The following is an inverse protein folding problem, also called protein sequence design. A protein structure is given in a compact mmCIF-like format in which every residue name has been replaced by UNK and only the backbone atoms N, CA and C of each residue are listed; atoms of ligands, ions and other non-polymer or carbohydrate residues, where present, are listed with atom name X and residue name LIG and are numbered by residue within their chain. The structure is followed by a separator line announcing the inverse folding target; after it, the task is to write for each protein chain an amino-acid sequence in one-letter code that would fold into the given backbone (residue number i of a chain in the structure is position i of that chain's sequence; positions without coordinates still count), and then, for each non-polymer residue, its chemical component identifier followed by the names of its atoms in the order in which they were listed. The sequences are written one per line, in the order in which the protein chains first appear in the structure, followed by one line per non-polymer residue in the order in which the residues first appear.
data_IF_286796850012
#
_entry.id   IF_286796850012
#
_cell.length_a   1.000
_cell.length_b   1.000
_cell.length_c   1.000
_cell.angle_alpha   90.00
_cell.angle_beta   90.00
_cell.angle_gamma   90.00
#
_symmetry.space_group_name_H-M   'P 1'
#
loop_
_entity.id
_entity.type
_entity.pdbx_description
1 polymer ?
#
# COMPACT_ATOMS: atom_id res chain seq x y z
N UNK A 1 4.95 -17.87 -78.97
CA UNK A 1 3.63 -18.19 -77.92
C UNK A 1 4.60 -19.67 -76.83
N UNK A 2 4.41 -19.47 -75.72
CA UNK A 2 4.41 -20.65 -74.92
C UNK A 2 6.09 -21.12 -75.17
N UNK A 3 7.14 -21.49 -73.81
CA UNK A 3 6.73 -21.06 -72.27
C UNK A 3 7.90 -22.21 -71.75
N UNK A 4 8.80 -21.62 -70.97
CA UNK A 4 9.83 -21.62 -70.26
C UNK A 4 9.90 -20.75 -68.92
N UNK A 5 9.35 -20.95 -68.12
CA UNK A 5 10.17 -20.59 -66.17
C UNK A 5 11.72 -20.77 -66.10
N UNK A 6 11.63 -20.32 -65.88
CA UNK A 6 13.16 -20.13 -65.36
C UNK A 6 13.04 -19.34 -63.88
N UNK A 7 12.22 -20.25 -62.75
CA UNK A 7 12.33 -19.54 -61.14
C UNK A 7 13.93 -19.61 -60.74
N UNK A 8 14.29 -17.86 -60.65
CA UNK A 8 15.82 -17.50 -60.05
C UNK A 8 15.42 -18.25 -58.55
N UNK A 9 15.83 -19.30 -58.20
CA UNK A 9 16.10 -19.35 -56.75
C UNK A 9 17.39 -18.75 -56.00
N UNK A 10 16.89 -17.39 -55.71
CA UNK A 10 17.29 -17.01 -54.57
C UNK A 10 17.61 -17.61 -53.19
N UNK A 11 18.78 -17.96 -52.55
CA UNK A 11 18.34 -18.19 -51.16
C UNK A 11 18.13 -16.85 -50.35
N UNK A 12 16.87 -17.19 -49.58
CA UNK A 12 16.90 -16.30 -48.48
C UNK A 12 18.07 -15.98 -47.79
N UNK A 13 18.57 -14.83 -47.69
CA UNK A 13 19.42 -14.52 -46.68
C UNK A 13 18.64 -14.69 -45.05
N UNK A 14 18.70 -15.29 -44.37
CA UNK A 14 18.56 -15.40 -43.12
C UNK A 14 19.07 -14.41 -42.11
N UNK A 15 18.24 -13.23 -41.78
CA UNK A 15 18.48 -12.18 -41.17
C UNK A 15 18.50 -12.86 -39.38
N UNK A 16 19.44 -12.91 -39.54
CA UNK A 16 19.63 -13.44 -37.75
C UNK A 16 19.40 -12.25 -37.15
N UNK A 17 17.95 -12.65 -36.74
CA UNK A 17 17.39 -11.12 -35.91
C UNK A 17 17.91 -11.10 -34.43
N UNK A 18 19.01 -10.55 -34.19
CA UNK A 18 20.01 -9.94 -32.87
C UNK A 18 19.05 -9.37 -32.20
N UNK A 19 18.29 -10.14 -31.61
CA UNK A 19 17.22 -9.89 -29.89
C UNK A 19 17.89 -8.86 -29.00
N UNK A 20 17.81 -7.64 -29.38
CA UNK A 20 18.90 -6.82 -28.75
C UNK A 20 17.53 -6.52 -27.62
N UNK A 21 18.13 -7.54 -26.44
CA UNK A 21 17.69 -7.51 -24.65
C UNK A 21 17.86 -5.97 -24.24
N UNK A 22 16.85 -5.30 -24.10
CA UNK A 22 16.36 -4.17 -23.61
C UNK A 22 17.01 -4.51 -21.66
N UNK A 23 18.41 -4.09 -21.67
CA UNK A 23 18.60 -4.38 -20.16
C UNK A 23 18.03 -2.78 -19.61
N UNK A 24 16.76 -2.52 -19.56
CA UNK A 24 15.97 -1.45 -18.55
C UNK A 24 16.30 -2.03 -17.49
N UNK A 25 17.39 -2.35 -16.72
CA UNK A 25 17.46 -2.30 -15.32
C UNK A 25 16.98 -1.29 -14.86
N UNK A 26 15.40 -2.08 -13.58
CA UNK A 26 14.93 -0.81 -12.72
C UNK A 26 15.43 -0.47 -11.44
N UNK A 27 15.83 0.85 -11.69
CA UNK A 27 16.43 1.00 -10.05
C UNK A 27 15.23 0.40 -9.18
N UNK A 28 15.53 -0.21 -8.17
CA UNK A 28 14.71 -0.48 -7.23
C UNK A 28 15.15 0.95 -6.18
N UNK A 29 13.93 1.28 -5.15
CA UNK A 29 14.14 2.63 -4.31
C UNK A 29 15.01 1.79 -3.53
N UNK A 30 15.38 2.75 -2.45
CA UNK A 30 15.85 2.16 -1.27
C UNK A 30 15.06 2.94 0.01
N UNK A 31 14.96 1.92 0.89
CA UNK A 31 14.27 2.35 1.65
C UNK A 31 15.11 3.36 2.93
N UNK A 32 14.85 4.36 3.71
CA UNK A 32 15.44 5.00 4.56
C UNK A 32 15.38 5.07 5.95
N UNK A 33 13.86 4.68 6.49
CA UNK A 33 13.25 4.94 7.53
C UNK A 33 12.14 3.50 7.49
N UNK A 34 11.30 3.08 8.63
CA UNK A 34 10.71 2.34 8.92
C UNK A 34 9.80 2.88 9.73
N UNK A 35 8.36 3.08 9.66
CA UNK A 35 7.70 3.86 10.82
C UNK A 35 6.48 2.75 11.32
N UNK A 36 6.39 2.29 12.43
CA UNK A 36 5.36 1.28 12.43
C UNK A 36 5.49 0.47 11.38
N UNK A 37 4.20 0.53 10.65
CA UNK A 37 3.65 -0.53 9.73
C UNK A 37 3.91 -0.25 8.44
N UNK A 38 4.27 1.07 8.26
CA UNK A 38 4.70 1.98 7.02
C UNK A 38 6.56 1.74 6.79
N UNK A 39 6.88 2.59 5.37
CA UNK A 39 8.46 2.44 5.11
C UNK A 39 8.46 3.82 4.77
N UNK A 40 9.28 4.68 4.75
CA UNK A 40 9.72 5.89 4.46
C UNK A 40 11.02 5.37 2.75
N UNK A 41 10.88 5.96 2.05
CA UNK A 41 11.46 5.65 0.80
C UNK A 41 12.81 6.72 0.35
N UNK A 42 14.00 6.43 -0.08
CA UNK A 42 14.53 7.38 -0.73
C UNK A 42 13.92 8.43 -1.28
N UNK A 43 12.95 8.14 -2.34
CA UNK A 43 12.93 9.42 -3.75
C UNK A 43 11.50 9.72 -2.69
N UNK A 44 11.27 9.38 -1.45
CA UNK A 44 10.17 10.08 -1.04
C UNK A 44 10.93 11.65 -0.35
N UNK A 45 12.04 10.88 0.59
CA UNK A 45 12.89 11.95 1.53
C UNK A 45 13.30 13.02 0.05
N UNK A 46 13.71 12.79 -0.86
CA UNK A 46 14.83 13.32 -2.21
C UNK A 46 13.86 14.56 -2.85
N UNK A 47 12.39 13.94 -2.84
CA UNK A 47 10.87 15.00 -3.35
C UNK A 47 10.79 15.90 -2.38
N UNK A 48 10.76 15.14 -1.39
CA UNK A 48 10.39 16.65 -0.17
C UNK A 48 11.74 17.56 0.42
N UNK A 49 13.00 17.05 -0.11
CA UNK A 49 13.81 18.10 0.38
C UNK A 49 13.93 18.94 -0.98
N UNK A 50 13.50 18.49 -2.70
CA UNK A 50 13.70 19.06 -3.32
C UNK A 50 12.12 20.71 -3.01
N UNK A 51 11.11 20.14 -2.85
CA UNK A 51 10.28 21.23 -2.34
C UNK A 51 10.74 22.16 -1.28
N UNK A 52 11.36 21.66 -0.11
CA UNK A 52 11.82 22.80 1.41
C UNK A 52 12.76 23.46 0.49
N UNK A 53 13.87 22.62 -0.57
CA UNK A 53 14.80 23.85 -1.40
C UNK A 53 14.17 24.93 -1.60
N UNK A 54 13.30 24.53 -2.69
CA UNK A 54 12.53 25.70 -3.48
C UNK A 54 12.11 26.45 -2.89
N UNK A 55 10.71 26.53 -1.61
CA UNK A 55 10.86 26.86 -0.93
C UNK A 55 11.44 27.70 0.03
N UNK A 56 12.59 27.78 0.84
CA UNK A 56 13.31 28.14 1.55
C UNK A 56 13.98 29.13 0.27
N UNK A 57 14.06 29.14 -1.10
CA UNK A 57 15.23 29.92 -1.99
C UNK A 57 14.16 31.01 -2.11
N UNK A 58 12.43 30.43 -2.51
CA UNK A 58 11.58 31.73 -2.74
C UNK A 58 11.39 32.39 -1.90
N UNK A 59 11.59 32.30 -0.12
CA UNK A 59 11.44 32.94 0.77
C UNK A 59 13.23 34.16 1.15
N UNK A 60 13.84 33.64 0.15
CA UNK A 60 15.01 34.17 0.43
C UNK A 60 16.04 33.92 1.63
N UNK A 61 15.78 32.89 2.15
CA UNK A 61 16.31 32.25 3.11
C UNK A 61 17.64 31.33 3.06
N UNK A 62 18.74 31.17 3.58
CA UNK A 62 19.97 30.49 2.99
C UNK A 62 19.58 28.96 3.67
N UNK A 63 19.75 27.73 2.83
CA UNK A 63 19.38 26.69 3.07
C UNK A 63 20.49 26.03 4.26
N UNK A 64 19.65 25.48 5.12
CA UNK A 64 20.92 24.95 6.14
C UNK A 64 21.56 23.73 5.70
N UNK A 65 22.50 23.24 6.23
CA UNK A 65 23.54 22.41 5.93
C UNK A 65 22.51 20.92 5.61
N UNK A 66 22.55 20.65 4.36
CA UNK A 66 22.17 19.87 4.02
C UNK A 66 21.52 18.38 4.56
N UNK A 67 22.44 17.89 5.54
CA UNK A 67 23.09 17.02 6.71
C UNK A 67 21.80 17.20 7.51
N UNK A 68 21.27 18.52 8.13
CA UNK A 68 20.78 19.03 8.92
C UNK A 68 19.18 18.91 7.99
N UNK A 69 19.03 19.63 7.20
CA UNK A 69 17.83 19.88 6.27
C UNK A 69 17.28 18.52 6.37
N UNK A 70 18.46 17.39 5.42
CA UNK A 70 17.83 16.36 5.48
C UNK A 70 17.25 15.16 6.98
N UNK A 71 17.80 15.10 7.79
CA UNK A 71 17.49 15.00 9.22
C UNK A 71 15.91 15.34 9.57
N UNK A 72 16.12 16.76 9.31
CA UNK A 72 14.42 17.59 9.59
C UNK A 72 13.52 17.22 8.73
N UNK A 73 13.83 17.28 7.35
CA UNK A 73 12.68 16.21 6.20
C UNK A 73 12.41 15.24 7.11
N UNK A 74 13.27 14.27 6.99
CA UNK A 74 12.68 13.01 7.72
C UNK A 74 12.45 12.68 8.97
N UNK A 75 12.65 13.47 10.02
CA UNK A 75 11.68 13.95 10.82
C UNK A 75 10.05 14.36 10.92
N UNK A 76 10.19 15.01 9.90
CA UNK A 76 8.66 15.79 9.91
C UNK A 76 7.70 14.35 8.64
N UNK A 77 8.84 13.90 7.63
CA UNK A 77 8.10 12.78 7.64
C UNK A 77 7.61 11.54 8.09
N UNK A 78 8.27 11.20 9.17
CA UNK A 78 8.26 9.78 10.05
C UNK A 78 7.08 10.90 10.79
N UNK A 79 6.72 11.84 11.14
CA UNK A 79 5.20 12.20 12.02
C UNK A 79 4.29 12.47 11.33
N UNK A 80 4.27 12.83 9.79
CA UNK A 80 3.32 13.08 9.13
C UNK A 80 3.11 11.63 8.59
N UNK A 81 3.56 10.87 8.44
CA UNK A 81 2.94 8.96 8.44
C UNK A 81 2.17 8.93 9.74
N UNK A 82 2.84 9.29 11.02
CA UNK A 82 2.48 9.16 11.62
C UNK A 82 1.01 9.31 12.21
N UNK A 83 1.15 10.88 11.78
CA UNK A 83 -0.33 11.35 11.96
C UNK A 83 -1.57 10.82 10.76
N UNK A 84 -1.09 10.31 9.65
CA UNK A 84 -1.37 9.82 9.00
C UNK A 84 -2.22 8.04 9.53
N UNK A 85 -1.54 7.48 9.46
CA UNK A 85 -1.61 6.33 10.14
C UNK A 85 -2.62 6.47 11.82
N UNK A 86 -2.29 7.29 12.73
CA UNK A 86 -3.80 7.54 13.48
C UNK A 86 -5.09 8.22 13.27
N UNK A 87 -4.92 9.28 11.98
CA UNK A 87 -6.25 9.52 11.37
C UNK A 87 -6.68 8.52 10.50
N UNK A 88 -6.22 7.38 9.98
CA UNK A 88 -6.66 6.09 9.71
C UNK A 88 -7.10 5.20 10.70
N UNK A 89 -6.53 5.46 11.57
CA UNK A 89 -7.06 4.11 13.04
C UNK A 89 -8.66 4.93 13.64
N UNK A 90 -8.04 6.16 13.64
CA UNK A 90 -9.54 7.43 14.11
C UNK A 90 -10.82 7.13 13.69
N UNK A 91 -10.31 6.72 11.98
CA UNK A 91 -11.78 6.94 11.17
C UNK A 91 -11.97 5.65 11.18
N UNK A 92 -11.58 4.54 11.59
CA UNK A 92 -11.58 3.04 11.70
C UNK A 92 -12.06 2.45 12.95
N UNK A 93 -13.07 3.65 13.96
CA UNK A 93 -13.68 3.00 15.37
C UNK A 93 -14.45 2.24 14.41
N UNK A 94 -15.51 0.77 15.31
CA UNK A 94 -16.19 0.59 14.54
C UNK A 94 -17.67 0.79 16.27
N UNK A 95 -18.26 1.51 15.28
CA UNK A 95 -19.59 1.94 16.18
C UNK A 95 -20.31 0.83 16.48
N UNK A 96 -21.04 0.54 17.80
CA UNK A 96 -21.64 -0.31 18.15
C UNK A 96 -23.14 -0.59 17.12
N UNK A 97 -23.13 0.27 16.61
CA UNK A 97 -24.43 -0.12 15.12
C UNK A 97 -23.68 -1.53 14.14
N UNK A 98 -22.37 -0.93 13.93
CA UNK A 98 -21.85 -1.67 12.54
C UNK A 98 -21.56 -3.21 13.73
N UNK A 99 -21.11 -3.06 14.60
CA UNK A 99 -20.81 -4.50 15.56
C UNK A 99 -22.30 -5.09 15.33
N UNK A 100 -23.25 -4.70 15.88
CA UNK A 100 -24.72 -5.12 16.06
C UNK A 100 -25.03 -5.78 14.44
N UNK A 101 -25.14 -5.27 13.82
CA UNK A 101 -25.24 -5.44 12.40
C UNK A 101 -24.20 -6.82 11.80
N UNK A 102 -23.33 -6.65 12.32
CA UNK A 102 -21.86 -7.69 11.73
C UNK A 102 -22.66 -9.16 12.83
N UNK A 103 -22.96 -9.18 14.45
CA UNK A 103 -23.56 -10.15 15.20
C UNK A 103 -24.88 -10.26 14.11
N UNK A 104 -25.54 -9.37 13.92
CA UNK A 104 -26.79 -9.93 13.23
C UNK A 104 -26.73 -10.68 12.10
N UNK A 105 -26.12 -10.45 11.15
CA UNK A 105 -25.42 -10.96 9.88
C UNK A 105 -25.22 -12.38 10.58
N UNK A 106 -24.19 -12.77 11.31
CA UNK A 106 -23.70 -14.12 11.74
C UNK A 106 -24.86 -14.88 12.98
N UNK A 107 -26.04 -13.92 13.23
CA UNK A 107 -26.87 -15.02 13.68
C UNK A 107 -27.87 -15.47 12.46
N UNK A 108 -28.20 -14.23 11.40
CA UNK A 108 -28.48 -15.08 10.71
C UNK A 108 -28.32 -15.79 9.73
N UNK A 109 -26.56 -16.08 9.40
CA UNK A 109 -26.24 -17.45 9.04
C UNK A 109 -26.62 -18.52 9.39
N UNK A 110 -26.29 -18.77 11.20
CA UNK A 110 -26.11 -19.63 12.26
C UNK A 110 -27.68 -20.18 11.57
N UNK A 111 -28.48 -19.25 11.07
CA UNK A 111 -30.50 -19.63 10.83
C UNK A 111 -31.04 -19.37 13.09
N UNK A 112 -30.03 -18.66 13.81
CA UNK A 112 -30.43 -18.52 14.95
C UNK A 112 -31.03 -17.29 14.94
N UNK A 113 -32.02 -16.91 15.87
CA UNK A 113 -32.66 -15.24 16.35
C UNK A 113 -31.22 -14.57 17.03
N UNK A 114 -31.23 -13.35 16.62
CA UNK A 114 -30.08 -12.17 17.41
C UNK A 114 -30.19 -12.54 19.06
N UNK A 115 -31.20 -12.50 19.22
CA UNK A 115 -32.16 -12.66 20.48
C UNK A 115 -31.53 -14.17 21.43
N UNK A 116 -31.29 -14.91 20.86
CA UNK A 116 -30.55 -16.10 21.02
C UNK A 116 -29.21 -16.89 21.03
N UNK A 117 -28.69 -15.38 20.46
CA UNK A 117 -27.50 -15.68 20.35
C UNK A 117 -26.49 -15.60 20.94
N UNK A 118 -26.79 -14.66 22.43
CA UNK A 118 -26.04 -15.35 23.52
C UNK A 118 -25.95 -16.54 24.33
N UNK A 119 -27.14 -17.09 24.32
CA UNK A 119 -27.69 -18.48 24.91
C UNK A 119 -26.71 -19.05 24.04
N UNK A 120 -26.82 -19.82 22.89
CA UNK A 120 -26.21 -20.04 22.11
C UNK A 120 -24.62 -20.35 22.02
N UNK A 121 -24.32 -19.09 22.12
CA UNK A 121 -22.45 -18.86 22.46
C UNK A 121 -22.57 -19.38 23.85
N UNK A 122 -23.01 -19.14 25.10
CA UNK A 122 -22.82 -19.87 26.42
C UNK A 122 -22.68 -21.06 26.46
N UNK A 123 -23.84 -22.15 25.70
CA UNK A 123 -23.69 -23.39 25.66
C UNK A 123 -22.73 -24.10 25.04
N UNK A 124 -21.64 -23.16 24.32
CA UNK A 124 -20.64 -23.59 23.82
C UNK A 124 -19.10 -22.99 24.63
N UNK A 125 -19.66 -22.55 25.64
CA UNK A 125 -18.58 -21.89 26.50
C UNK A 125 -18.41 -20.69 26.60
N UNK A 126 -18.69 -20.23 25.09
CA UNK A 126 -17.99 -19.05 25.07
C UNK A 126 -19.28 -17.47 25.78
N UNK A 127 -18.44 -16.60 26.17
CA UNK A 127 -19.43 -15.51 26.97
C UNK A 127 -18.84 -14.59 25.93
N UNK A 128 -20.38 -13.74 25.67
CA UNK A 128 -21.25 -13.48 24.86
C UNK A 128 -19.82 -11.71 24.81
N UNK A 129 -20.13 -11.50 25.94
CA UNK A 129 -18.81 -9.96 25.96
C UNK A 129 -17.66 -10.00 25.54
N UNK A 130 -16.68 -11.37 25.51
CA UNK A 130 -16.04 -11.92 24.98
C UNK A 130 -15.85 -11.71 23.27
N UNK A 131 -16.62 -12.58 22.71
CA UNK A 131 -17.00 -12.81 21.62
C UNK A 131 -16.88 -11.47 21.11
N UNK A 132 -18.03 -10.49 21.65
CA UNK A 132 -17.89 -8.99 21.36
C UNK A 132 -16.79 -8.80 21.18
N UNK A 133 -16.54 -8.41 21.87
CA UNK A 133 -15.03 -7.99 21.56
C UNK A 133 -13.81 -8.74 20.98
N UNK A 134 -13.75 -9.92 20.47
CA UNK A 134 -12.94 -10.08 19.47
C UNK A 134 -13.53 -10.40 18.31
N UNK A 135 -14.88 -9.74 17.92
CA UNK A 135 -15.74 -9.55 16.64
C UNK A 135 -14.80 -8.21 16.08
N UNK A 136 -15.10 -7.21 17.22
CA UNK A 136 -14.29 -5.99 17.07
C UNK A 136 -12.81 -6.04 16.71
N UNK A 137 -12.22 -6.72 17.38
CA UNK A 137 -10.79 -6.64 17.17
C UNK A 137 -10.60 -7.49 15.58
N UNK A 138 -11.54 -8.10 15.11
CA UNK A 138 -11.42 -8.78 13.52
C UNK A 138 -11.89 -7.29 12.65
N UNK A 139 -12.72 -6.56 12.76
CA UNK A 139 -12.95 -5.63 12.13
C UNK A 139 -12.38 -4.28 12.17
N UNK A 140 -11.27 -4.23 12.94
CA UNK A 140 -10.54 -3.14 13.00
C UNK A 140 -8.94 -3.52 12.39
#
# INVERSE_FOLDING_TARGET
MAAVALAALLPGRALAQTRQLSTQGRLLDRIVAIVNNGVVLQSELDNRMKQVETELKAEGLSPPPESVLQKQVLHNLILEHLELQQAAQDGIRISDDTLNEALQSVAARNHIPFANLPTALAQEGINYADYRQQMRNQLT
#
